data_IF_243057946432
#
_entry.id   IF_243057946432
#
_cell.length_a   1.000
_cell.length_b   1.000
_cell.length_c   1.000
_cell.angle_alpha   90.00
_cell.angle_beta   90.00
_cell.angle_gamma   90.00
#
_symmetry.space_group_name_H-M   'P 1'
#
loop_
_entity.id
_entity.type
_entity.pdbx_description
1 polymer ?
#
# COMPACT_ATOMS: atom_id res chain seq x y z
N UNK A 1 22.41 20.87 25.87
CA UNK A 1 22.15 20.32 24.56
C UNK A 1 22.64 21.13 23.72
N UNK A 2 24.24 21.69 23.07
CA UNK A 2 23.88 21.95 21.77
C UNK A 2 23.16 21.47 20.36
N UNK A 3 22.47 22.16 19.83
CA UNK A 3 21.85 21.26 18.79
C UNK A 3 22.80 21.23 17.58
N UNK A 4 23.11 20.18 17.44
CA UNK A 4 23.69 19.77 16.32
C UNK A 4 23.19 20.21 15.13
N UNK A 5 24.13 21.03 14.16
CA UNK A 5 23.57 21.44 13.15
C UNK A 5 23.72 20.22 12.00
N UNK A 6 22.45 20.28 11.49
CA UNK A 6 22.53 19.17 9.92
C UNK A 6 23.55 19.19 9.02
N UNK A 7 24.35 19.87 9.08
CA UNK A 7 25.80 20.18 8.70
C UNK A 7 26.63 19.68 8.84
N UNK A 8 26.78 18.87 9.87
CA UNK A 8 27.31 17.56 11.13
C UNK A 8 27.32 16.28 10.83
N UNK A 9 25.96 16.30 10.23
CA UNK A 9 25.66 14.68 9.73
C UNK A 9 26.70 14.18 8.39
N UNK A 10 27.10 12.94 9.04
CA UNK A 10 27.47 12.02 7.99
C UNK A 10 26.87 11.70 6.71
N UNK A 11 24.86 12.02 7.01
CA UNK A 11 24.01 11.66 5.69
C UNK A 11 24.53 12.90 5.19
N UNK A 12 24.92 14.52 5.56
CA UNK A 12 24.50 15.40 4.68
C UNK A 12 25.02 15.38 3.24
N UNK A 13 25.62 15.11 2.66
CA UNK A 13 25.96 14.98 0.95
C UNK A 13 24.71 14.33 0.89
N UNK A 14 23.86 13.33 0.77
CA UNK A 14 22.69 12.55 1.10
C UNK A 14 21.67 13.98 0.58
N UNK A 15 21.96 14.44 2.02
CA UNK A 15 20.81 15.37 2.03
C UNK A 15 20.73 16.64 1.50
N UNK A 16 22.08 16.91 1.33
CA UNK A 16 21.88 18.01 0.41
C UNK A 16 21.81 17.73 -1.09
N UNK A 17 21.88 16.71 -1.17
CA UNK A 17 21.06 16.06 -2.69
C UNK A 17 19.70 16.23 -2.70
N UNK A 18 18.90 16.24 -1.99
CA UNK A 18 17.31 16.18 -1.88
C UNK A 18 16.86 17.87 -1.99
N UNK A 19 17.84 18.66 -0.82
CA UNK A 19 17.57 19.97 -0.75
C UNK A 19 17.91 20.66 -2.13
N UNK A 20 19.06 20.85 -2.30
CA UNK A 20 19.49 21.82 -3.06
C UNK A 20 19.93 21.62 -4.70
N UNK A 21 18.78 19.98 -5.26
CA UNK A 21 18.85 20.37 -7.00
C UNK A 21 17.70 20.43 -7.37
N UNK A 22 17.58 21.73 -7.71
CA UNK A 22 16.06 21.96 -8.22
C UNK A 22 15.50 21.25 -8.94
N UNK A 23 16.84 21.18 -10.23
CA UNK A 23 16.30 20.58 -11.46
C UNK A 23 16.18 19.16 -11.28
N UNK A 24 16.19 18.22 -10.18
CA UNK A 24 15.64 17.11 -10.31
C UNK A 24 14.55 16.81 -9.25
N UNK A 25 14.29 17.68 -8.22
CA UNK A 25 13.66 18.10 -7.07
C UNK A 25 11.97 17.97 -7.43
N UNK A 26 11.35 17.10 -7.17
CA UNK A 26 9.65 17.79 -7.84
C UNK A 26 9.07 18.35 -6.46
N UNK A 27 9.33 19.22 -6.40
CA UNK A 27 7.58 20.13 -5.57
C UNK A 27 6.63 19.97 -6.04
N UNK A 28 5.64 19.49 -6.31
CA UNK A 28 4.48 19.82 -7.01
C UNK A 28 3.71 20.58 -5.80
N UNK A 29 2.81 21.10 -7.32
CA UNK A 29 1.85 21.76 -6.58
C UNK A 29 0.22 21.10 -7.11
N UNK A 30 -0.44 20.88 -5.98
CA UNK A 30 -2.20 20.47 -6.28
C UNK A 30 -3.03 21.30 -6.69
N UNK A 31 -3.89 21.28 -7.63
CA UNK A 31 -4.92 21.25 -7.48
C UNK A 31 -5.96 20.78 -8.30
N UNK A 32 -7.11 20.68 -7.24
CA UNK A 32 -7.91 19.65 -7.89
C UNK A 32 -9.50 20.28 -7.93
N UNK A 33 -10.28 19.77 -9.14
CA UNK A 33 -11.75 20.26 -9.65
C UNK A 33 -12.49 19.15 -9.27
N UNK A 34 -13.64 19.40 -9.21
CA UNK A 34 -14.38 18.36 -8.79
C UNK A 34 -16.10 18.15 -9.37
N UNK A 35 -16.73 17.30 -9.45
CA UNK A 35 -17.88 17.00 -10.42
C UNK A 35 -18.42 15.88 -9.96
N UNK A 36 -19.75 15.95 -9.58
CA UNK A 36 -20.35 15.18 -8.86
C UNK A 36 -21.76 14.92 -9.94
N UNK A 37 -22.29 13.69 -10.39
CA UNK A 37 -22.91 13.24 -11.53
C UNK A 37 -23.94 12.19 -10.72
N UNK A 38 -25.08 12.86 -10.89
CA UNK A 38 -26.44 12.30 -10.28
C UNK A 38 -26.92 10.93 -11.82
N UNK A 39 -26.65 9.71 -11.52
CA UNK A 39 -27.32 8.86 -12.38
C UNK A 39 -28.70 8.81 -13.04
N UNK A 40 -29.16 8.72 -12.25
CA UNK A 40 -30.93 8.50 -12.39
C UNK A 40 -31.50 10.20 -13.11
N UNK A 41 -31.16 10.96 -12.63
CA UNK A 41 -31.43 12.17 -13.03
C UNK A 41 -31.03 12.50 -14.15
N UNK A 42 -29.36 12.01 -14.85
CA UNK A 42 -28.29 12.63 -15.63
C UNK A 42 -28.01 14.05 -15.61
N UNK A 43 -27.76 14.88 -14.52
CA UNK A 43 -27.44 15.93 -13.56
C UNK A 43 -25.64 16.03 -13.32
N UNK A 44 -25.11 17.02 -13.76
CA UNK A 44 -23.69 17.53 -13.71
C UNK A 44 -23.51 18.31 -12.95
N UNK A 45 -23.35 18.21 -11.82
CA UNK A 45 -23.20 19.64 -10.55
C UNK A 45 -21.41 19.88 -10.51
N UNK A 46 -20.68 20.55 -11.53
CA UNK A 46 -19.31 21.33 -11.56
C UNK A 46 -19.62 22.50 -10.26
N UNK A 47 -20.77 23.39 -10.73
CA UNK A 47 -20.80 24.96 -10.29
C UNK A 47 -21.29 24.42 -8.49
N UNK A 48 -20.68 24.85 -7.55
CA UNK A 48 -20.98 25.29 -6.04
C UNK A 48 -20.62 23.76 -5.59
N UNK A 49 -20.11 22.78 -6.20
CA UNK A 49 -19.73 21.37 -5.58
C UNK A 49 -17.84 21.82 -4.98
N UNK A 50 -17.57 22.07 -4.45
CA UNK A 50 -16.11 22.02 -4.37
C UNK A 50 -15.20 21.04 -3.11
N UNK A 51 -14.16 20.49 -3.77
CA UNK A 51 -13.36 20.04 -2.82
C UNK A 51 -12.48 20.45 -1.47
N UNK A 52 -13.17 19.55 -0.55
CA UNK A 52 -12.15 20.72 0.47
C UNK A 52 -11.45 19.91 1.41
N UNK A 53 -11.01 18.32 1.42
CA UNK A 53 -10.27 17.49 2.12
C UNK A 53 -10.03 15.96 0.75
N UNK A 54 -8.89 15.65 0.78
CA UNK A 54 -9.05 14.10 -0.11
C UNK A 54 -7.89 13.59 1.43
N UNK A 55 -8.46 12.07 1.56
CA UNK A 55 -7.98 11.56 2.45
C UNK A 55 -7.71 9.82 1.59
N UNK A 56 -6.50 9.49 1.24
CA UNK A 56 -6.21 8.07 0.84
C UNK A 56 -5.63 7.46 1.89
N UNK A 57 -6.20 6.16 2.09
CA UNK A 57 -5.42 5.20 2.93
C UNK A 57 -5.10 4.18 2.08
N UNK A 58 -3.96 3.60 1.97
CA UNK A 58 -3.07 2.45 1.79
C UNK A 58 -2.73 1.50 2.75
N UNK A 59 -3.54 0.31 2.74
CA UNK A 59 -3.24 -0.63 3.80
C UNK A 59 -2.41 -1.82 2.91
N UNK A 60 -1.71 -2.43 2.45
CA UNK A 60 -1.23 -2.85 1.85
C UNK A 60 -1.06 -4.62 2.01
N UNK A 61 -1.47 -4.40 3.35
CA UNK A 61 -1.97 -5.99 4.03
C UNK A 61 -2.83 -6.32 4.39
N UNK A 62 -4.30 -5.53 4.76
CA UNK A 62 -5.18 -5.46 4.81
C UNK A 62 -6.18 -5.34 2.87
N UNK A 63 -5.82 -4.51 2.94
CA UNK A 63 -6.92 -3.99 1.48
C UNK A 63 -6.08 -4.39 0.26
N UNK A 64 -6.94 -4.33 -0.98
CA UNK A 64 -6.79 -4.64 -2.07
C UNK A 64 -6.41 -3.41 -2.70
N UNK A 65 -6.72 -2.50 -2.73
CA UNK A 65 -6.66 -1.20 -3.44
C UNK A 65 -6.53 0.17 -2.24
N UNK A 66 -6.48 1.22 -2.55
CA UNK A 66 -6.67 2.52 -2.01
C UNK A 66 -8.25 2.47 -1.31
N UNK A 67 -8.05 2.88 -0.15
CA UNK A 67 -9.36 2.90 0.27
C UNK A 67 -8.99 4.69 0.71
N UNK A 68 -10.61 5.61 -0.53
CA UNK A 68 -10.20 7.12 -1.01
C UNK A 68 -11.56 7.99 0.17
N UNK A 69 -11.85 8.49 0.62
CA UNK A 69 -12.77 9.74 1.56
C UNK A 69 -11.93 10.67 0.70
N UNK A 70 -13.22 11.74 0.13
CA UNK A 70 -13.26 13.48 0.32
C UNK A 70 -14.06 13.91 0.97
N UNK A 71 -14.03 15.02 1.40
CA UNK A 71 -15.12 16.04 1.80
C UNK A 71 -15.08 16.71 0.73
N UNK A 72 -16.78 17.02 0.62
CA UNK A 72 -17.03 18.06 -0.09
C UNK A 72 -17.81 19.04 -0.08
N UNK A 73 -17.94 20.51 0.01
CA UNK A 73 -18.76 21.60 -0.08
C UNK A 73 -19.83 21.74 -0.64
N UNK A 74 -20.83 21.13 -0.28
CA UNK A 74 -22.16 21.29 -1.28
C UNK A 74 -23.18 22.00 -1.46
N UNK A 75 -23.85 23.02 -2.02
CA UNK A 75 -25.35 23.82 -1.49
C UNK A 75 -26.24 22.84 -0.85
N UNK A 76 -27.06 23.70 0.05
CA UNK A 76 -27.64 22.97 0.61
C UNK A 76 -29.02 22.48 -0.37
N UNK A 77 -29.69 22.99 -0.69
CA UNK A 77 -30.59 23.09 -1.42
C UNK A 77 -30.15 22.00 -2.72
N UNK A 78 -29.03 22.08 -3.55
CA UNK A 78 -28.42 20.99 -4.47
C UNK A 78 -28.28 19.84 -4.09
N UNK A 79 -27.90 19.97 -2.57
CA UNK A 79 -27.95 18.41 -2.07
C UNK A 79 -29.23 17.88 -1.61
N UNK A 80 -30.12 18.81 -1.21
CA UNK A 80 -31.18 18.00 -0.31
C UNK A 80 -32.10 17.70 -1.66
N UNK A 81 -32.57 18.61 -2.88
CA UNK A 81 -32.85 17.95 -3.83
C UNK A 81 -32.60 17.26 -5.07
N UNK A 82 -31.24 17.06 -5.39
CA UNK A 82 -31.29 16.63 -6.36
C UNK A 82 -30.32 15.63 -5.64
N UNK A 83 -29.40 15.84 -4.70
CA UNK A 83 -28.50 14.57 -4.96
C UNK A 83 -28.91 13.09 -3.57
N UNK A 84 -29.67 13.62 -2.42
CA UNK A 84 -30.15 13.01 -1.33
C UNK A 84 -30.61 11.62 -1.98
N UNK A 85 -31.67 11.89 -3.11
CA UNK A 85 -32.47 10.46 -3.19
C UNK A 85 -31.84 9.63 -3.88
N UNK A 86 -30.28 9.94 -4.55
CA UNK A 86 -30.18 9.27 -5.72
C UNK A 86 -28.51 8.96 -4.62
N UNK A 87 -28.42 9.02 -3.48
CA UNK A 87 -26.93 8.76 -2.59
C UNK A 87 -26.37 7.05 -3.22
N UNK A 88 -27.18 6.58 -3.19
CA UNK A 88 -26.77 5.21 -4.31
C UNK A 88 -25.97 5.43 -5.07
N UNK A 89 -26.51 5.91 -5.74
CA UNK A 89 -25.72 5.88 -7.63
C UNK A 89 -25.46 7.44 -7.86
N UNK A 90 -24.72 7.94 -7.16
CA UNK A 90 -23.57 9.14 -7.61
C UNK A 90 -22.28 8.55 -8.02
N UNK A 91 -22.01 9.46 -9.19
CA UNK A 91 -20.57 9.20 -9.82
C UNK A 91 -20.02 10.66 -8.99
N UNK A 92 -18.53 10.08 -8.48
CA UNK A 92 -17.69 11.35 -8.52
C UNK A 92 -16.37 11.75 -9.82
N UNK A 93 -16.20 12.40 -9.92
CA UNK A 93 -15.43 12.72 -10.85
C UNK A 93 -14.05 13.61 -10.40
N UNK A 94 -12.97 13.49 -10.04
CA UNK A 94 -12.16 14.16 -9.26
C UNK A 94 -10.42 14.80 -10.77
N UNK A 95 -10.44 15.75 -10.63
CA UNK A 95 -9.94 16.28 -11.81
C UNK A 95 -8.33 17.11 -11.43
N UNK A 96 -7.23 16.19 -11.13
CA UNK A 96 -6.16 16.64 -10.47
C UNK A 96 -5.32 17.30 -11.34
N UNK A 97 -4.98 18.72 -11.02
CA UNK A 97 -3.60 18.90 -12.02
C UNK A 97 -2.53 19.08 -11.16
N UNK A 98 -1.70 18.54 -12.06
CA UNK A 98 -0.54 18.85 -10.88
C UNK A 98 0.81 19.38 -11.56
N UNK A 99 1.48 19.91 -11.37
CA UNK A 99 2.75 21.27 -11.63
C UNK A 99 4.31 20.55 -10.92
N UNK A 100 5.08 19.89 -11.43
CA UNK A 100 6.09 19.35 -11.12
C UNK A 100 7.05 20.44 -10.64
N UNK A 101 6.74 21.81 -11.80
CA UNK A 101 7.99 22.66 -12.01
C UNK A 101 7.13 23.75 -12.32
N UNK A 102 7.71 25.09 -11.63
CA UNK A 102 7.13 26.51 -12.48
C UNK A 102 7.07 26.29 -13.83
N UNK A 103 7.98 26.01 -14.34
CA UNK A 103 7.79 26.33 -15.92
C UNK A 103 7.49 24.94 -16.53
N UNK A 104 7.54 23.86 -15.72
CA UNK A 104 6.48 22.72 -16.66
C UNK A 104 4.98 23.04 -17.24
N UNK A 105 4.24 22.16 -18.29
CA UNK A 105 3.30 22.00 -18.68
C UNK A 105 2.46 20.97 -17.27
N UNK A 106 1.49 21.85 -16.98
CA UNK A 106 0.81 21.24 -16.05
C UNK A 106 -0.16 19.72 -16.84
N UNK A 107 0.18 18.77 -15.65
CA UNK A 107 -0.39 17.39 -16.13
C UNK A 107 -1.93 17.16 -15.37
N UNK A 108 -3.01 17.29 -16.69
CA UNK A 108 -4.22 17.06 -16.03
C UNK A 108 -4.56 15.72 -15.53
N UNK A 109 -5.33 14.92 -14.82
CA UNK A 109 -5.85 13.59 -14.89
C UNK A 109 -7.04 13.59 -14.43
N UNK A 110 -7.86 12.87 -15.03
CA UNK A 110 -9.05 12.81 -14.51
C UNK A 110 -9.96 11.64 -14.06
N UNK A 111 -10.26 11.34 -12.80
CA UNK A 111 -10.53 10.17 -12.13
C UNK A 111 -12.04 9.60 -12.14
N UNK A 112 -12.89 8.85 -12.62
CA UNK A 112 -14.31 8.54 -12.33
C UNK A 112 -14.38 7.67 -11.23
N UNK A 113 -14.96 7.71 -10.29
CA UNK A 113 -15.80 6.83 -8.97
C UNK A 113 -17.20 6.51 -9.15
N UNK A 114 -17.57 5.73 -8.54
CA UNK A 114 -17.92 5.68 -7.94
C UNK A 114 -18.20 6.18 -6.37
N UNK A 115 -19.28 7.08 -6.11
CA UNK A 115 -19.59 7.83 -4.33
C UNK A 115 -20.51 6.72 -3.77
N UNK A 116 -20.07 6.71 -2.34
CA UNK A 116 -20.83 5.94 -1.41
C UNK A 116 -20.83 7.23 -0.52
N UNK A 117 -22.42 7.77 0.17
CA UNK A 117 -22.56 8.58 1.33
C UNK A 117 -22.10 8.02 2.44
N UNK A 118 -21.48 8.12 3.00
CA UNK A 118 -21.15 8.12 4.85
C UNK A 118 -21.83 8.41 5.81
N UNK A 119 -23.12 7.98 5.84
CA UNK A 119 -23.80 8.20 7.03
C UNK A 119 -22.79 8.31 8.31
N UNK A 120 -22.40 7.75 8.73
CA UNK A 120 -21.73 7.50 10.07
C UNK A 120 -20.91 9.17 10.03
N UNK A 121 -20.42 9.44 9.56
CA UNK A 121 -19.72 10.45 9.33
C UNK A 121 -20.48 12.20 8.79
N UNK A 122 -21.60 12.01 8.65
CA UNK A 122 -22.39 13.30 8.29
C UNK A 122 -23.22 13.19 9.19
N UNK A 123 -23.93 14.87 8.82
CA UNK A 123 -24.95 14.90 10.07
C UNK A 123 -26.29 14.79 9.42
N UNK A 124 -26.97 14.10 9.85
CA UNK A 124 -28.64 14.08 9.62
C UNK A 124 -28.62 15.14 8.22
N UNK A 125 -30.06 14.53 7.43
CA UNK A 125 -30.08 16.21 6.36
C UNK A 125 -31.09 16.54 7.19
N UNK A 126 -30.64 18.08 7.05
CA UNK A 126 -31.38 18.99 8.02
C UNK A 126 -32.70 18.92 7.67
N UNK A 127 -33.68 18.92 8.33
CA UNK A 127 -35.19 18.87 8.51
C UNK A 127 -36.01 20.26 7.90
N UNK A 128 -35.44 20.32 6.55
CA UNK A 128 -35.89 21.98 5.66
C UNK A 128 -37.96 21.75 5.40
N UNK A 129 -38.50 22.23 6.28
CA UNK A 129 -40.12 22.40 6.15
C UNK A 129 -40.40 23.40 5.09
N UNK A 130 -40.49 23.48 3.83
CA UNK A 130 -40.93 24.47 2.98
C UNK A 130 -40.41 25.62 2.79
N UNK A 131 -39.09 25.31 2.21
CA UNK A 131 -37.70 26.19 1.54
C UNK A 131 -37.70 25.88 0.25
N UNK A 132 -37.60 26.85 -0.97
CA UNK A 132 -37.14 26.73 -1.86
C UNK A 132 -36.08 26.05 -1.94
N UNK A 133 -35.47 25.73 -3.24
CA UNK A 133 -33.89 25.27 -3.83
C UNK A 133 -32.89 26.05 -3.53
N UNK A 134 -33.27 28.03 -3.96
CA UNK A 134 -32.49 28.75 -4.24
C UNK A 134 -32.28 29.54 -2.95
N UNK A 135 -33.80 29.39 -2.04
CA UNK A 135 -33.36 30.31 -0.47
C UNK A 135 -32.34 29.28 0.20
N UNK A 136 -32.45 27.68 0.00
CA UNK A 136 -31.30 27.23 0.82
C UNK A 136 -29.92 27.07 0.00
N UNK A 137 -29.59 27.37 -1.22
CA UNK A 137 -28.73 27.69 -1.80
C UNK A 137 -27.69 28.97 -1.35
N UNK A 138 -28.33 30.17 -0.69
CA UNK A 138 -27.85 31.22 -0.39
C UNK A 138 -27.53 30.55 0.90
N UNK A 139 -27.75 29.51 1.56
CA UNK A 139 -27.29 29.20 3.08
C UNK A 139 -25.57 28.85 3.08
N UNK A 140 -25.35 28.92 3.68
CA UNK A 140 -23.69 28.38 4.32
C UNK A 140 -23.53 26.76 3.36
N UNK A 141 -23.32 26.39 3.07
CA UNK A 141 -22.57 24.64 2.05
C UNK A 141 -22.89 23.41 3.09
N UNK A 142 -22.97 22.54 2.69
CA UNK A 142 -23.13 21.57 3.42
C UNK A 142 -21.52 20.87 3.27
N UNK A 143 -20.84 20.35 4.32
CA UNK A 143 -19.91 19.78 4.32
C UNK A 143 -20.17 18.06 4.10
N UNK A 144 -19.91 17.41 3.11
CA UNK A 144 -20.01 15.93 2.76
C UNK A 144 -19.14 14.72 2.65
N UNK A 145 -19.32 13.96 3.26
CA UNK A 145 -18.01 13.05 3.32
C UNK A 145 -18.04 11.70 2.51
N UNK A 146 -17.96 11.87 1.56
CA UNK A 146 -17.91 10.33 0.37
C UNK A 146 -16.61 9.60 0.23
N UNK A 147 -17.10 8.29 0.48
CA UNK A 147 -16.48 7.49 -0.19
C UNK A 147 -15.76 6.83 -1.48
N UNK A 148 -14.95 6.99 -1.92
CA UNK A 148 -14.52 6.85 -3.51
C UNK A 148 -14.05 5.07 -3.55
N UNK A 149 -15.19 4.79 -4.95
CA UNK A 149 -14.72 3.45 -5.43
C UNK A 149 -14.52 3.34 -6.85
N UNK A 150 -13.01 2.61 -6.70
CA UNK A 150 -12.61 2.50 -8.14
C UNK A 150 -13.41 1.41 -8.54
N UNK A 151 -13.58 1.80 -9.90
CA UNK A 151 -14.81 0.73 -10.49
C UNK A 151 -14.19 -0.23 -10.95
N UNK A 152 -12.76 -0.46 -11.67
CA UNK A 152 -12.41 -1.16 -12.00
C UNK A 152 -11.66 -2.39 -11.15
N UNK A 153 -11.70 -2.08 -9.84
CA UNK A 153 -11.17 -2.56 -8.72
C UNK A 153 -12.45 -3.22 -8.10
N UNK A 154 -13.66 -2.58 -7.99
CA UNK A 154 -14.87 -3.61 -7.48
C UNK A 154 -14.76 -4.58 -8.79
N UNK A 155 -14.99 -4.58 -9.84
CA UNK A 155 -15.10 -5.23 -10.49
C UNK A 155 -14.31 -6.85 -10.82
N UNK A 156 -13.06 -6.57 -10.18
CA UNK A 156 -11.87 -7.38 -9.63
C UNK A 156 -11.94 -8.39 -8.95
N UNK A 157 -12.72 -7.37 -8.02
CA UNK A 157 -12.61 -7.66 -6.62
C UNK A 157 -14.05 -9.02 -6.58
N UNK A 158 -15.10 -9.10 -7.17
CA UNK A 158 -16.12 -10.13 -7.51
C UNK A 158 -15.74 -11.11 -8.33
N UNK A 159 -15.07 -10.61 -9.51
CA UNK A 159 -14.38 -11.83 -10.72
C UNK A 159 -13.73 -13.05 -10.04
N UNK A 160 -14.58 -13.83 -10.04
CA UNK A 160 -14.04 -15.73 -10.05
C UNK A 160 -13.68 -16.04 -10.94
N UNK A 161 -12.40 -17.16 -10.33
CA UNK A 161 -12.47 -18.38 -11.28
C UNK A 161 -11.71 -19.68 -10.91
N UNK A 162 -11.67 -20.83 -12.12
CA UNK A 162 -11.85 -21.97 -11.10
C UNK A 162 -11.11 -22.79 -12.52
N UNK A 163 -10.56 -24.19 -11.72
CA UNK A 163 -10.05 -25.03 -13.17
C UNK A 163 -8.67 -25.54 -12.30
N UNK A 164 -8.56 -26.54 -13.30
CA UNK A 164 -7.40 -27.34 -13.22
C UNK A 164 -6.85 -27.13 -14.20
N UNK A 165 -5.30 -26.48 -13.59
CA UNK A 165 -4.28 -25.70 -14.84
C UNK A 165 -2.75 -26.78 -14.69
N UNK A 166 -3.56 -27.86 -15.94
CA UNK A 166 -1.95 -28.73 -16.38
C UNK A 166 -1.29 -28.15 -16.88
N UNK A 167 0.03 -27.80 -16.86
CA UNK A 167 1.71 -26.99 -17.53
C UNK A 167 2.28 -28.13 -17.96
N UNK A 168 1.55 -29.43 -17.94
CA UNK A 168 2.80 -30.59 -19.01
C UNK A 168 2.64 -31.14 -19.94
N UNK A 169 1.30 -29.95 -20.64
CA UNK A 169 0.30 -30.32 -22.09
C UNK A 169 1.89 -30.63 -23.17
N UNK A 170 2.74 -29.66 -22.88
CA UNK A 170 4.30 -29.48 -23.58
C UNK A 170 5.14 -29.93 -22.68
N UNK A 171 5.98 -31.31 -23.50
CA UNK A 171 6.89 -31.92 -22.53
C UNK A 171 8.32 -31.34 -22.38
N UNK A 172 8.08 -29.87 -22.18
CA UNK A 172 9.52 -29.30 -22.26
C UNK A 172 8.97 -27.46 -21.40
N UNK A 173 8.13 -27.17 -20.87
CA UNK A 173 8.08 -25.83 -20.35
C UNK A 173 7.61 -26.00 -18.98
N UNK A 174 7.92 -26.61 -18.05
CA UNK A 174 7.78 -26.19 -16.49
C UNK A 174 7.47 -24.61 -16.38
N UNK A 175 6.27 -24.25 -15.59
CA UNK A 175 6.05 -22.92 -15.70
C UNK A 175 6.21 -22.20 -14.68
N UNK A 176 7.25 -21.41 -14.13
CA UNK A 176 7.91 -20.28 -13.25
C UNK A 176 6.37 -19.96 -12.66
N UNK A 177 6.35 -19.69 -10.95
CA UNK A 177 5.10 -19.44 -10.65
C UNK A 177 4.61 -17.73 -10.59
N UNK A 178 5.73 -16.80 -10.94
CA UNK A 178 5.27 -15.85 -11.73
C UNK A 178 5.08 -15.77 -12.96
N UNK A 179 5.28 -16.78 -13.82
CA UNK A 179 4.24 -17.05 -15.40
C UNK A 179 2.95 -17.21 -14.97
N UNK A 180 3.13 -17.75 -14.08
CA UNK A 180 1.59 -18.93 -13.93
C UNK A 180 0.70 -17.67 -13.48
N UNK A 181 1.08 -16.87 -12.46
CA UNK A 181 -0.25 -15.76 -11.85
C UNK A 181 -0.19 -14.71 -12.94
N UNK A 182 1.07 -14.28 -13.97
CA UNK A 182 0.65 -13.66 -14.79
C UNK A 182 -0.10 -13.66 -15.90
N UNK A 183 0.22 -15.25 -16.39
CA UNK A 183 -0.84 -15.36 -17.22
C UNK A 183 -2.17 -15.73 -16.65
N UNK A 184 -2.64 -16.59 -15.84
CA UNK A 184 -3.70 -16.78 -15.55
C UNK A 184 -4.44 -14.89 -15.38
N UNK A 185 -4.05 -14.45 -14.44
CA UNK A 185 -4.60 -13.12 -13.92
C UNK A 185 -4.64 -12.17 -15.26
N UNK A 186 -3.84 -12.29 -16.03
CA UNK A 186 -3.80 -11.48 -17.15
C UNK A 186 -5.07 -11.79 -17.96
N UNK A 187 -5.23 -13.14 -18.04
CA UNK A 187 -6.41 -14.04 -19.33
C UNK A 187 -7.63 -13.47 -18.40
N UNK A 188 -7.47 -13.75 -17.51
CA UNK A 188 -8.89 -13.18 -16.72
C UNK A 188 -9.23 -11.38 -16.93
N UNK A 189 -8.29 -10.79 -16.08
CA UNK A 189 -8.57 -8.73 -16.36
C UNK A 189 -8.86 -8.93 -17.91
N UNK A 190 -7.76 -9.07 -18.70
CA UNK A 190 -8.25 -8.73 -20.23
C UNK A 190 -9.34 -9.01 -20.90
N UNK A 191 -10.64 -9.88 -20.35
CA UNK A 191 -11.99 -10.18 -20.61
C UNK A 191 -12.44 -9.32 -19.81
N UNK A 192 -12.55 -8.69 -18.94
CA UNK A 192 -13.08 -7.47 -18.48
C UNK A 192 -12.88 -6.12 -19.39
N UNK A 193 -13.49 -5.39 -19.55
CA UNK A 193 -13.61 -3.87 -20.22
C UNK A 193 -14.48 -2.90 -19.41
N UNK A 194 -13.99 -1.53 -19.65
CA UNK A 194 -14.80 -0.73 -19.02
C UNK A 194 -14.59 0.17 -19.86
N UNK A 195 -15.70 0.74 -20.54
CA UNK A 195 -15.77 1.65 -21.13
C UNK A 195 -14.55 1.52 -22.72
N UNK A 196 -14.33 -0.03 -23.30
CA UNK A 196 -13.87 -0.28 -23.98
C UNK A 196 -12.59 -0.76 -23.31
N UNK A 197 -11.84 -0.14 -22.24
CA UNK A 197 -10.55 -0.21 -21.57
C UNK A 197 -10.21 -1.64 -20.70
N UNK A 198 -8.79 -2.46 -21.26
CA UNK A 198 -8.92 -3.23 -19.91
C UNK A 198 -9.39 -2.63 -18.28
N UNK A 199 -9.33 -3.45 -17.52
CA UNK A 199 -9.41 -3.27 -16.12
C UNK A 199 -8.28 -2.47 -15.02
N UNK A 200 -7.29 -3.34 -16.01
CA UNK A 200 -5.63 -3.19 -15.60
C UNK A 200 -5.01 -2.50 -16.68
N UNK A 201 -3.90 -1.95 -16.71
CA UNK A 201 -2.50 -1.77 -17.40
C UNK A 201 -1.55 -2.79 -17.58
N UNK A 202 -1.56 -3.25 -16.52
CA UNK A 202 -0.76 -4.51 -16.03
C UNK A 202 -0.65 -4.99 -15.15
N UNK A 203 0.56 -5.87 -14.83
CA UNK A 203 0.98 -6.92 -13.88
C UNK A 203 2.57 -6.21 -13.16
N UNK A 204 2.61 -6.28 -12.00
CA UNK A 204 4.21 -6.00 -11.03
C UNK A 204 4.19 -7.42 -10.73
N UNK A 205 4.99 -8.24 -10.58
CA UNK A 205 5.26 -9.18 -10.02
C UNK A 205 6.71 -9.24 -9.44
N UNK A 206 7.09 -9.02 -8.10
CA UNK A 206 8.23 -9.49 -7.40
C UNK A 206 8.73 -10.66 -7.70
N UNK A 207 10.00 -10.84 -7.96
CA UNK A 207 10.67 -12.22 -7.99
C UNK A 207 10.30 -13.08 -7.00
N UNK A 208 9.78 -14.36 -7.02
CA UNK A 208 9.43 -15.35 -6.29
C UNK A 208 10.89 -15.84 -5.44
N UNK A 209 10.82 -16.36 -3.90
CA UNK A 209 11.64 -16.91 -3.49
C UNK A 209 12.06 -18.35 -4.13
N UNK A 210 9.91 -19.02 -3.87
CA UNK A 210 10.35 -20.31 -4.60
C UNK A 210 10.45 -20.60 -6.27
N UNK A 211 11.53 -21.05 -6.53
CA UNK A 211 11.84 -20.93 -8.04
C UNK A 211 11.44 -22.64 -8.60
N UNK A 212 10.64 -23.10 -7.30
CA UNK A 212 10.05 -24.94 -8.00
C UNK A 212 9.38 -24.73 -9.44
N UNK A 213 9.05 -25.26 -10.22
CA UNK A 213 8.32 -24.93 -11.41
C UNK A 213 6.68 -25.84 -11.20
N UNK A 214 6.16 -25.13 -11.71
CA UNK A 214 4.48 -25.83 -11.23
C UNK A 214 4.56 -26.78 -12.61
N UNK A 215 3.56 -27.96 -12.20
CA UNK A 215 3.90 -28.89 -13.11
C UNK A 215 2.00 -28.67 -13.23
N UNK A 216 1.23 -28.87 -12.15
CA UNK A 216 -0.44 -29.20 -12.48
C UNK A 216 -0.80 -27.83 -11.09
N UNK A 217 -1.66 -26.89 -11.39
CA UNK A 217 -2.31 -26.01 -10.49
C UNK A 217 -4.13 -26.62 -10.19
N UNK A 218 -4.79 -26.63 -9.32
CA UNK A 218 -5.77 -26.95 -9.01
C UNK A 218 -6.83 -25.36 -7.90
N UNK A 219 -7.08 -24.85 -8.55
CA UNK A 219 -8.13 -23.67 -8.12
C UNK A 219 -9.40 -24.06 -8.12
N UNK A 220 -10.27 -24.07 -6.70
CA UNK A 220 -11.65 -24.85 -6.04
C UNK A 220 -12.27 -23.43 -7.15
N UNK A 221 -13.41 -24.10 -7.00
CA UNK A 221 -14.99 -22.99 -7.44
C UNK A 221 -15.12 -21.72 -7.08
N UNK A 222 -15.37 -20.83 -7.26
CA UNK A 222 -15.79 -19.57 -6.95
C UNK A 222 -14.57 -18.37 -6.18
N UNK A 223 -13.12 -19.14 -6.22
CA UNK A 223 -11.78 -18.78 -6.09
C UNK A 223 -12.66 -17.49 -6.49
N UNK A 224 -12.08 -16.20 -6.27
CA UNK A 224 -11.78 -14.48 -6.41
C UNK A 224 -10.10 -14.43 -7.33
N UNK A 225 -10.70 -13.30 -7.82
CA UNK A 225 -8.86 -13.53 -8.94
C UNK A 225 -8.21 -12.41 -7.73
N UNK A 226 -8.75 -11.88 -6.80
CA UNK A 226 -7.86 -11.18 -5.59
C UNK A 226 -7.30 -11.84 -4.59
N UNK A 227 -7.90 -13.38 -4.18
CA UNK A 227 -7.29 -14.77 -3.40
C UNK A 227 -6.90 -15.46 -3.94
N UNK A 228 -6.24 -15.25 -5.31
CA UNK A 228 -5.52 -16.18 -6.08
C UNK A 228 -4.10 -16.70 -5.24
N UNK A 229 -3.18 -15.38 -5.22
CA UNK A 229 -2.08 -15.14 -4.90
C UNK A 229 -1.91 -15.92 -3.29
N UNK A 230 -3.06 -15.47 -2.22
CA UNK A 230 -2.68 -15.96 -1.19
C UNK A 230 -3.28 -17.25 -1.03
N UNK A 231 -3.80 -17.95 -2.05
CA UNK A 231 -4.10 -19.74 -1.91
C UNK A 231 -2.60 -20.17 -2.13
N UNK A 232 -1.94 -19.87 -3.44
CA UNK A 232 -1.00 -20.62 -3.80
C UNK A 232 0.05 -20.82 -2.77
N UNK A 233 0.04 -19.77 -1.91
CA UNK A 233 1.04 -18.64 -1.33
C UNK A 233 0.87 -19.99 0.26
N UNK A 234 -0.86 -20.33 0.25
CA UNK A 234 -0.95 -21.11 2.05
C UNK A 234 -1.11 -22.73 0.99
N UNK A 235 -1.20 -23.09 0.01
CA UNK A 235 -1.46 -24.40 -0.08
C UNK A 235 0.36 -24.92 -0.28
N UNK A 236 0.50 -26.31 -0.63
CA UNK A 236 2.20 -26.41 -0.33
C UNK A 236 3.06 -25.66 -1.44
N UNK A 237 2.77 -25.13 -2.83
CA UNK A 237 3.85 -24.72 -3.10
C UNK A 237 4.41 -23.55 -2.19
N UNK A 238 3.70 -22.29 -1.88
CA UNK A 238 3.96 -21.56 -1.09
C UNK A 238 5.10 -20.60 -2.57
N UNK A 239 5.12 -18.80 -1.76
CA UNK A 239 5.83 -18.33 -3.65
C UNK A 239 6.57 -17.37 -2.63
N UNK A 240 6.78 -16.47 -1.35
CA UNK A 240 7.49 -15.90 -0.58
C UNK A 240 7.81 -16.35 0.67
N UNK A 241 8.86 -16.44 0.98
CA UNK A 241 9.64 -16.56 2.18
C UNK A 241 8.58 -15.34 3.39
N UNK A 242 8.69 -14.46 2.56
CA UNK A 242 7.72 -13.16 3.72
C UNK A 242 6.51 -12.65 3.48
N UNK A 243 5.79 -13.83 3.14
CA UNK A 243 4.67 -14.11 3.20
C UNK A 243 4.11 -12.75 1.77
N UNK A 244 3.18 -12.96 1.13
CA UNK A 244 2.28 -12.39 -0.51
C UNK A 244 1.09 -11.32 0.01
N UNK A 245 1.20 -10.06 -0.78
CA UNK A 245 0.45 -9.51 -0.38
C UNK A 245 -0.01 -9.21 -1.97
N UNK A 246 -1.05 -8.55 -2.46
CA UNK A 246 -1.85 -8.48 -3.85
C UNK A 246 -2.75 -6.91 -3.65
N UNK A 247 -2.31 -6.21 -4.61
CA UNK A 247 -2.89 -4.64 -4.42
C UNK A 247 -2.99 -3.84 -6.19
N UNK A 248 -3.87 -3.67 -5.80
CA UNK A 248 -3.97 -3.24 -7.21
C UNK A 248 -4.07 -1.21 -6.71
N UNK A 249 -3.09 -0.74 -7.73
CA UNK A 249 -3.12 0.63 -7.34
C UNK A 249 -2.69 1.02 -8.69
N UNK A 250 -2.91 2.64 -8.70
CA UNK A 250 -2.41 3.41 -10.12
C UNK A 250 -1.21 3.66 -9.19
N UNK A 251 -0.19 3.87 -10.49
CA UNK A 251 1.56 4.19 -10.35
C UNK A 251 1.84 4.83 -10.98
N UNK A 252 2.48 5.62 -11.07
CA UNK A 252 3.10 7.05 -11.88
C UNK A 252 5.08 6.08 -12.17
N UNK A 253 4.95 5.86 -13.37
CA UNK A 253 6.67 5.42 -13.88
C UNK A 253 7.71 6.60 -14.00
N UNK A 254 6.35 7.77 -14.30
CA UNK A 254 7.13 8.97 -14.54
C UNK A 254 6.16 10.34 -14.19
N UNK A 255 6.65 11.36 -14.18
CA UNK A 255 5.43 12.17 -13.93
C UNK A 255 4.11 12.44 -15.04
N UNK A 256 4.69 11.83 -16.22
CA UNK A 256 3.25 11.54 -17.16
C UNK A 256 2.62 10.67 -17.67
N UNK A 257 3.32 9.14 -17.35
CA UNK A 257 2.98 8.07 -17.29
C UNK A 257 2.36 7.07 -15.89
N UNK A 258 0.81 6.96 -16.13
CA UNK A 258 0.39 6.33 -14.72
C UNK A 258 -0.47 4.87 -15.66
N UNK A 259 0.01 4.01 -14.77
CA UNK A 259 -0.50 2.60 -14.94
C UNK A 259 -1.11 2.06 -13.85
N UNK A 260 -2.84 1.81 -14.33
CA UNK A 260 -3.47 0.90 -13.13
C UNK A 260 -2.80 -0.60 -13.13
N UNK A 261 -2.17 -0.78 -12.21
CA UNK A 261 -1.31 -2.28 -12.12
C UNK A 261 -1.63 -3.21 -10.66
N UNK A 262 -1.55 -4.22 -11.13
CA UNK A 262 -1.58 -5.03 -9.96
C UNK A 262 -0.61 -5.62 -9.32
N UNK A 263 -0.38 -5.37 -8.38
CA UNK A 263 1.14 -5.78 -7.36
C UNK A 263 1.35 -6.77 -6.87
N UNK A 264 1.98 -7.96 -7.12
CA UNK A 264 2.25 -9.10 -6.18
C UNK A 264 3.55 -9.10 -5.93
N UNK A 265 3.69 -8.79 -4.04
CA UNK A 265 4.94 -9.11 -3.61
C UNK A 265 5.10 -10.05 -1.99
N UNK A 266 6.09 -9.90 -1.86
CA UNK A 266 6.61 -10.52 -0.50
C UNK A 266 6.59 -9.08 1.05
N UNK A 267 5.41 -9.34 1.53
CA UNK A 267 5.01 -8.42 2.55
C UNK A 267 6.17 -8.06 3.67
N UNK A 268 6.97 -9.19 4.04
CA UNK A 268 7.96 -9.04 5.64
C UNK A 268 9.27 -8.84 5.29
N UNK A 269 9.68 -8.81 3.68
CA UNK A 269 11.00 -9.32 3.74
C UNK A 269 11.74 -7.61 2.68
N UNK A 270 12.46 -7.41 3.73
CA UNK A 270 13.09 -6.11 3.34
C UNK A 270 14.00 -6.44 3.13
N UNK A 271 14.70 -7.41 3.29
CA UNK A 271 16.07 -8.20 2.58
C UNK A 271 16.36 -8.22 1.05
N UNK A 272 14.85 -8.08 0.47
CA UNK A 272 15.00 -7.52 -0.92
C UNK A 272 15.29 -6.51 -1.16
N UNK A 273 15.25 -5.45 -0.34
CA UNK A 273 15.87 -4.07 -0.98
C UNK A 273 16.66 -4.21 -2.53
N UNK A 274 18.01 -4.84 -2.20
CA UNK A 274 18.63 -5.11 -3.62
C UNK A 274 18.36 -5.31 -4.71
N UNK A 275 17.15 -6.74 -4.38
CA UNK A 275 16.45 -7.12 -6.03
C UNK A 275 15.39 -6.56 -6.66
N UNK A 276 14.75 -5.49 -5.27
CA UNK A 276 13.85 -4.75 -5.69
C UNK A 276 13.41 -3.53 -7.04
N UNK A 277 12.30 -3.91 -7.74
CA UNK A 277 12.68 -2.85 -8.79
C UNK A 277 12.46 -1.18 -8.42
N UNK A 278 11.27 -1.14 -7.38
CA UNK A 278 10.98 0.14 -7.18
C UNK A 278 11.35 0.01 -5.64
N UNK A 279 12.36 1.12 -4.96
CA UNK A 279 13.19 1.61 -4.17
C UNK A 279 12.82 2.74 -3.06
N UNK A 280 13.27 2.83 -1.92
CA UNK A 280 12.59 3.83 -1.21
C UNK A 280 13.89 3.90 -0.10
N UNK A 281 14.84 5.10 0.03
CA UNK A 281 15.81 5.63 0.68
C UNK A 281 15.27 6.71 1.64
N UNK A 282 15.41 6.46 2.68
CA UNK A 282 14.93 7.58 3.61
C UNK A 282 16.17 7.52 4.77
N UNK A 283 16.99 8.96 4.75
CA UNK A 283 17.95 9.75 5.56
C UNK A 283 17.49 10.40 6.91
N UNK A 284 17.49 9.57 8.12
CA UNK A 284 17.39 10.28 9.58
C UNK A 284 18.48 10.78 10.18
N UNK A 285 19.06 12.00 9.74
CA UNK A 285 19.68 13.05 10.71
C UNK A 285 19.51 12.86 12.03
N UNK A 286 20.74 13.00 13.07
CA UNK A 286 20.48 13.01 14.62
C UNK A 286 19.73 14.03 14.56
N UNK A 287 19.88 15.13 14.01
CA UNK A 287 19.07 16.58 14.23
C UNK A 287 18.58 16.99 12.89
N UNK A 288 16.99 16.83 12.81
CA UNK A 288 16.75 17.52 11.66
C UNK A 288 15.76 19.04 12.23
N UNK A 289 15.75 19.61 11.87
CA UNK A 289 14.62 20.79 11.24
C UNK A 289 14.77 21.07 10.16
N UNK A 290 13.88 20.85 9.69
CA UNK A 290 13.74 21.36 7.80
C UNK A 290 11.98 22.14 8.00
N UNK A 291 12.12 22.97 7.09
CA UNK A 291 11.07 23.89 7.10
C UNK A 291 9.68 22.90 6.17
N UNK A 292 8.51 23.08 6.48
CA UNK A 292 7.63 22.13 5.64
C UNK A 292 8.11 22.99 3.72
N UNK A 293 8.20 23.83 4.01
CA UNK A 293 8.71 24.79 2.77
C UNK A 293 9.88 23.66 1.47
N UNK A 294 10.57 23.20 2.38
CA UNK A 294 12.09 22.65 2.12
C UNK A 294 11.14 21.29 1.08
N UNK A 295 12.36 20.90 -0.24
CA UNK A 295 12.12 19.70 -0.43
C UNK A 295 12.29 18.89 0.62
N UNK A 296 11.48 17.82 0.40
CA UNK A 296 11.41 16.58 1.24
C UNK A 296 11.86 15.28 1.07
N UNK A 297 11.61 15.08 -0.57
CA UNK A 297 12.00 13.76 -1.76
C UNK A 297 12.41 14.41 -2.50
N UNK A 298 13.08 13.71 -3.45
CA UNK A 298 13.70 13.01 -4.64
C UNK A 298 13.16 11.44 -5.10
N UNK A 299 12.90 11.81 -6.31
CA UNK A 299 12.63 10.71 -7.22
C UNK A 299 13.59 10.24 -8.59
N UNK A 300 14.32 9.39 -8.72
CA UNK A 300 15.13 9.18 -9.95
C UNK A 300 15.32 7.94 -10.11
N UNK A 301 15.20 7.28 -11.25
CA UNK A 301 15.50 5.73 -11.71
C UNK A 301 14.68 4.77 -10.62
N UNK A 302 13.64 4.96 -10.41
CA UNK A 302 12.96 4.51 -9.67
C UNK A 302 12.94 4.01 -7.83
N UNK A 303 14.00 5.20 -7.59
CA UNK A 303 14.94 4.89 -6.16
C UNK A 303 14.15 6.44 -5.78
N UNK A 304 13.04 6.90 -4.75
CA UNK A 304 12.34 7.56 -3.90
C UNK A 304 13.47 7.75 -2.59
N UNK A 305 13.98 8.90 -2.69
CA UNK A 305 14.92 9.59 -1.23
C UNK A 305 13.92 10.35 -0.92
N UNK A 306 14.67 10.09 0.59
CA UNK A 306 12.96 10.60 1.28
C UNK A 306 13.63 11.28 2.80
N UNK A 307 13.44 12.38 2.80
CA UNK A 307 14.14 13.30 4.15
C UNK A 307 12.82 13.61 4.93
N UNK A 308 12.35 12.65 5.84
CA UNK A 308 11.40 12.68 6.44
C UNK A 308 11.39 13.86 7.74
N UNK A 309 10.28 14.68 7.84
CA UNK A 309 9.84 15.28 9.07
C UNK A 309 10.37 14.86 10.56
N UNK A 310 9.63 14.17 10.70
CA UNK A 310 9.78 12.90 12.19
C UNK A 310 9.87 11.54 11.40
N UNK A 311 10.47 10.59 12.67
CA UNK A 311 10.59 9.42 12.81
C UNK A 311 10.39 8.94 13.97
N UNK A 312 9.46 8.16 14.04
CA UNK A 312 8.84 7.45 15.14
C UNK A 312 9.12 6.08 15.12
N UNK A 313 9.74 5.11 16.25
CA UNK A 313 9.41 3.76 16.29
C UNK A 313 8.43 3.40 17.22
N UNK A 314 7.85 3.17 16.50
CA UNK A 314 6.25 2.52 16.86
C UNK A 314 7.03 0.69 17.24
N UNK A 315 6.61 0.32 18.45
CA UNK A 315 6.52 -0.87 18.82
C UNK A 315 7.46 -1.74 19.05
N UNK A 316 8.03 -1.64 19.94
CA UNK A 316 9.19 -2.73 20.23
C UNK A 316 7.93 -4.04 20.79
N UNK A 317 7.96 -5.20 19.87
CA UNK A 317 6.65 -6.21 20.17
C UNK A 317 7.56 -7.06 21.81
N UNK A 318 6.82 -6.76 22.05
CA UNK A 318 7.20 -7.20 24.15
C UNK A 318 6.93 -9.31 23.54
N UNK A 319 6.62 -9.43 22.90
CA UNK A 319 6.01 -10.79 22.36
C UNK A 319 7.76 -11.40 22.11
N UNK A 320 8.64 -10.63 21.19
CA UNK A 320 9.90 -11.24 20.96
C UNK A 320 10.72 -11.46 22.16
N UNK A 321 10.41 -10.98 23.09
CA UNK A 321 11.41 -11.05 24.74
C UNK A 321 10.97 -12.19 24.80
N UNK A 322 9.84 -12.45 24.97
CA UNK A 322 9.27 -13.52 25.84
C UNK A 322 9.58 -15.22 24.83
N UNK A 323 9.77 -14.61 23.57
CA UNK A 323 10.36 -15.91 22.44
C UNK A 323 11.56 -15.80 22.56
N UNK A 324 12.40 -14.64 22.85
CA UNK A 324 14.18 -14.64 22.73
C UNK A 324 14.68 -15.94 24.22
N UNK A 325 13.52 -15.83 25.15
CA UNK A 325 13.97 -16.83 26.28
C UNK A 325 13.77 -18.24 26.03
N UNK A 326 13.40 -18.88 24.84
CA UNK A 326 14.09 -20.01 24.57
C UNK A 326 12.35 -21.04 24.19
N UNK A 327 11.35 -19.89 23.70
CA UNK A 327 9.95 -20.82 23.78
C UNK A 327 9.73 -21.13 22.21
N UNK A 328 10.49 -21.11 21.26
CA UNK A 328 10.50 -21.43 19.85
C UNK A 328 9.27 -21.21 19.21
N UNK A 329 9.25 -21.70 17.92
CA UNK A 329 8.33 -21.59 17.32
C UNK A 329 7.58 -23.25 17.25
N UNK A 330 6.42 -23.68 17.13
CA UNK A 330 6.39 -25.51 16.64
C UNK A 330 4.99 -25.30 15.64
N UNK A 331 5.60 -26.18 15.20
CA UNK A 331 4.49 -26.75 13.95
C UNK A 331 4.34 -28.00 13.73
N UNK A 332 2.83 -28.44 13.94
CA UNK A 332 2.98 -30.09 13.90
C UNK A 332 2.20 -30.44 12.15
N UNK A 333 2.37 -31.24 11.68
CA UNK A 333 2.02 -31.81 10.13
C UNK A 333 1.86 -33.11 10.82
N UNK A 334 0.67 -32.72 9.98
CA UNK A 334 -0.33 -34.51 10.06
C UNK A 334 0.13 -35.53 8.90
N UNK A 335 0.57 -34.73 8.10
CA UNK A 335 1.48 -35.80 7.05
C UNK A 335 2.24 -36.25 6.89
N UNK A 336 3.28 -36.54 8.23
CA UNK A 336 4.16 -37.15 8.89
C UNK A 336 4.06 -38.35 9.34
N UNK A 337 3.09 -38.31 10.11
CA UNK A 337 2.05 -39.66 10.81
C UNK A 337 2.90 -41.38 10.36
N UNK A 338 3.85 -41.13 9.54
CA UNK A 338 3.96 -42.59 9.02
C UNK A 338 5.96 -42.48 9.02
N UNK A 339 6.43 -41.44 9.49
CA UNK A 339 7.82 -41.01 8.73
C UNK A 339 8.67 -41.53 10.69
N UNK A 340 10.24 -41.43 10.51
CA UNK A 340 10.83 -41.91 11.51
C UNK A 340 10.89 -40.62 12.85
N UNK A 341 10.91 -41.33 13.56
CA UNK A 341 10.89 -40.30 15.13
C UNK A 341 11.82 -38.99 15.13
N UNK A 342 11.67 -38.13 15.04
CA UNK A 342 12.57 -37.03 14.83
C UNK A 342 13.20 -36.86 16.21
N UNK A 343 14.55 -36.84 16.07
CA UNK A 343 15.34 -36.54 17.44
C UNK A 343 15.05 -35.12 18.00
N UNK A 344 14.72 -34.88 19.03
CA UNK A 344 14.85 -33.44 19.56
C UNK A 344 15.87 -33.19 20.39
N UNK A 345 16.86 -32.31 20.11
CA UNK A 345 18.14 -31.95 20.54
C UNK A 345 17.78 -30.51 21.52
N UNK A 346 17.00 -30.92 22.50
CA UNK A 346 17.50 -29.16 22.96
C UNK A 346 18.59 -29.50 24.05
N UNK A 347 18.87 -28.46 25.01
CA UNK A 347 20.39 -28.36 25.09
C UNK A 347 19.80 -28.94 26.78
N UNK A 348 19.96 -30.43 26.70
CA UNK A 348 19.31 -31.56 28.07
C UNK A 348 19.04 -33.21 26.85
N UNK A 349 18.71 -34.27 27.96
CA UNK A 349 19.06 -35.45 27.33
C UNK A 349 18.14 -35.96 26.70
N UNK A 350 18.36 -36.15 25.70
CA UNK A 350 17.80 -36.54 24.75
C UNK A 350 16.92 -37.73 24.75
N UNK A 351 15.32 -37.32 24.07
CA UNK A 351 14.62 -38.00 23.92
C UNK A 351 13.65 -38.24 22.78
N UNK A 352 13.68 -39.36 22.48
CA UNK A 352 13.21 -40.06 21.29
C UNK A 352 11.71 -40.17 21.80
N UNK A 353 10.39 -39.27 21.33
CA UNK A 353 8.99 -39.49 21.04
C UNK A 353 8.65 -39.88 20.05
N UNK A 354 7.84 -40.68 19.86
CA UNK A 354 6.67 -40.90 18.84
C UNK A 354 5.96 -40.36 19.07
N UNK A 355 5.49 -39.23 18.36
CA UNK A 355 4.40 -38.74 18.18
C UNK A 355 3.80 -39.07 16.74
N UNK A 356 2.39 -38.62 16.71
CA UNK A 356 1.63 -38.72 15.84
C UNK A 356 1.60 -37.69 14.09
N UNK A 357 2.75 -36.56 14.88
CA UNK A 357 3.02 -35.29 13.75
C UNK A 357 4.18 -34.97 14.39
N UNK A 358 5.27 -34.84 13.24
CA UNK A 358 6.33 -34.11 13.86
C UNK A 358 6.11 -32.79 13.85
N UNK A 359 7.17 -32.70 14.96
CA UNK A 359 7.21 -31.30 15.33
C UNK A 359 8.26 -30.41 14.38
N UNK A 360 8.55 -29.28 14.48
CA UNK A 360 9.56 -28.30 13.76
C UNK A 360 9.68 -27.46 14.91
N UNK A 361 11.02 -27.79 15.74
CA UNK A 361 11.26 -26.93 16.57
C UNK A 361 13.00 -25.45 15.77
N UNK A 362 12.12 -24.29 16.33
CA UNK A 362 13.17 -23.17 15.50
C UNK A 362 14.16 -23.22 16.75
N UNK A 363 15.33 -23.43 16.45
CA UNK A 363 16.31 -23.59 17.47
C UNK A 363 16.82 -22.28 17.96
N UNK A 364 17.51 -21.57 17.19
CA UNK A 364 17.77 -19.97 17.42
C UNK A 364 17.60 -19.27 17.02
N UNK A 365 17.87 -17.84 17.75
CA UNK A 365 17.28 -16.54 17.64
C UNK A 365 18.79 -15.74 17.05
N UNK A 366 19.63 -15.66 18.21
CA UNK A 366 20.81 -15.06 18.39
C UNK A 366 21.27 -15.07 16.78
N UNK A 367 21.04 -15.83 15.87
CA UNK A 367 21.69 -16.32 14.56
C UNK A 367 21.10 -15.88 13.65
N UNK A 368 19.32 -15.24 13.71
CA UNK A 368 18.57 -14.92 12.78
C UNK A 368 17.75 -16.55 12.14
N UNK A 369 17.01 -16.07 11.38
CA UNK A 369 16.58 -17.37 11.20
C UNK A 369 16.95 -18.44 10.90
N UNK A 370 17.95 -19.02 11.27
CA UNK A 370 18.73 -20.34 11.16
C UNK A 370 17.47 -21.42 11.21
N UNK A 371 16.91 -21.46 9.77
CA UNK A 371 16.28 -22.81 9.21
C UNK A 371 16.99 -23.85 9.21
N UNK A 372 17.08 -25.02 9.51
CA UNK A 372 17.47 -25.91 9.33
C UNK A 372 16.33 -26.52 8.54
N UNK A 373 15.96 -26.86 7.32
CA UNK A 373 14.98 -27.57 6.61
C UNK A 373 15.30 -29.07 6.56
N UNK A 374 14.54 -29.48 7.70
CA UNK A 374 14.58 -31.11 7.25
C UNK A 374 13.62 -31.17 6.15
N UNK A 375 14.11 -31.46 5.23
CA UNK A 375 14.09 -32.26 4.14
C UNK A 375 12.45 -32.84 3.65
N UNK A 376 12.40 -33.98 4.75
CA UNK A 376 11.41 -33.97 4.94
C UNK A 376 10.29 -34.05 5.69
N UNK A 377 9.68 -33.08 5.60
CA UNK A 377 8.81 -32.27 6.24
C UNK A 377 8.01 -32.01 5.40
N UNK A 378 6.36 -32.54 5.13
CA UNK A 378 5.76 -32.19 4.39
C UNK A 378 5.12 -30.76 5.02
N UNK A 379 5.81 -30.03 5.21
CA UNK A 379 4.76 -28.56 4.51
C UNK A 379 5.28 -27.44 4.52
N UNK A 380 4.22 -25.86 4.83
CA UNK A 380 4.08 -24.64 3.65
C UNK A 380 5.63 -24.40 4.58
N UNK A 381 6.82 -24.08 4.10
CA UNK A 381 7.96 -23.52 4.77
C UNK A 381 7.59 -22.05 4.41
N UNK A 382 7.47 -21.47 3.86
CA UNK A 382 7.03 -20.62 2.88
C UNK A 382 6.11 -19.77 4.06
N UNK A 383 5.13 -20.62 4.22
CA UNK A 383 3.78 -19.86 5.40
C UNK A 383 4.38 -19.61 6.79
N UNK A 384 5.44 -20.57 7.38
CA UNK A 384 6.05 -20.52 8.55
C UNK A 384 6.80 -19.68 8.45
N UNK A 385 7.88 -19.46 7.62
CA UNK A 385 8.93 -17.82 7.58
C UNK A 385 7.90 -17.18 7.86
N UNK A 386 6.64 -16.94 6.39
CA UNK A 386 6.15 -15.55 6.97
C UNK A 386 5.68 -15.26 8.17
N UNK A 387 4.82 -16.07 9.12
CA UNK A 387 4.55 -16.11 10.35
C UNK A 387 5.57 -15.71 11.36
N UNK A 388 6.57 -16.15 11.04
CA UNK A 388 8.19 -15.89 12.24
C UNK A 388 8.45 -14.34 11.81
N UNK A 389 8.78 -14.27 10.20
CA UNK A 389 8.70 -12.49 10.36
C UNK A 389 7.66 -11.79 10.85
N UNK A 390 6.73 -12.15 10.37
CA UNK A 390 5.50 -11.22 11.12
C UNK A 390 5.93 -10.91 12.70
N UNK A 391 5.58 -12.04 13.37
CA UNK A 391 5.98 -11.85 14.20
C UNK A 391 7.30 -10.60 15.30
N UNK A 392 8.50 -10.98 13.91
CA UNK A 392 9.29 -10.67 14.78
C UNK A 392 10.14 -8.89 14.38
N UNK A 393 9.22 -8.66 13.84
CA UNK A 393 9.42 -7.80 13.10
C UNK A 393 8.43 -5.88 13.87
N UNK A 394 9.13 -4.72 13.84
CA UNK A 394 8.72 -3.90 14.49
C UNK A 394 8.42 -2.72 13.83
N UNK A 395 7.64 -1.60 13.80
CA UNK A 395 7.33 -0.72 13.09
C UNK A 395 7.87 0.81 13.20
N UNK A 396 7.76 1.04 12.15
CA UNK A 396 8.70 2.90 11.96
C UNK A 396 7.67 3.52 11.02
N UNK A 397 7.44 4.72 12.07
CA UNK A 397 7.03 5.85 11.17
C UNK A 397 7.20 6.43 10.70
N UNK A 398 7.13 7.01 9.41
CA UNK A 398 7.94 8.41 8.93
C UNK A 398 6.88 9.12 8.00
N UNK A 399 7.17 10.82 8.48
CA UNK A 399 6.20 11.71 8.07
C UNK A 399 6.97 12.34 7.15
N UNK A 400 6.51 12.97 6.18
CA UNK A 400 6.96 13.49 4.76
C UNK A 400 6.20 14.32 4.37
N UNK A 401 6.44 15.49 3.96
CA UNK A 401 5.46 16.90 3.35
C UNK A 401 5.41 17.01 1.81
N UNK A 402 4.58 17.37 1.41
CA UNK A 402 4.49 17.61 -0.13
C UNK A 402 4.44 16.45 -0.86
N UNK A 403 3.92 15.50 -0.76
CA UNK A 403 4.32 14.31 -0.95
C UNK A 403 3.59 13.66 -2.02
N UNK A 404 3.40 13.60 -3.44
CA UNK A 404 3.02 13.19 -4.55
C UNK A 404 2.67 11.69 -3.81
N UNK A 405 1.36 11.18 -3.97
CA UNK A 405 0.68 9.91 -3.80
C UNK A 405 1.27 9.17 -4.41
N UNK A 406 1.13 9.35 -6.19
CA UNK A 406 1.53 8.24 -6.98
C UNK A 406 2.79 7.84 -6.97
N UNK A 407 3.98 8.22 -6.38
CA UNK A 407 5.33 7.97 -6.17
C UNK A 407 5.23 6.60 -4.55
N UNK A 408 4.19 6.56 -3.57
CA UNK A 408 3.96 5.44 -3.35
C UNK A 408 3.69 4.16 -3.52
N UNK A 409 4.31 3.07 -3.85
CA UNK A 409 3.97 1.85 -4.10
C UNK A 409 3.62 1.08 -3.26
N UNK A 410 3.13 -0.13 -3.62
CA UNK A 410 2.53 -1.41 -2.93
C UNK A 410 3.70 -2.14 -2.43
N UNK A 411 3.59 -2.14 -1.08
CA UNK A 411 4.80 -2.89 -0.23
C UNK A 411 6.50 -2.41 -0.68
N UNK A 412 6.87 -0.90 -0.83
CA UNK A 412 8.07 -0.54 -1.41
C UNK A 412 8.83 -1.04 -0.58
N UNK A 413 9.86 -1.70 -0.91
CA UNK A 413 11.09 -2.05 0.07
C UNK A 413 11.80 -0.95 0.36
N UNK A 414 12.51 -0.37 1.68
CA UNK A 414 12.74 0.97 2.28
C UNK A 414 14.46 0.07 2.69
N UNK A 415 15.32 1.38 2.53
CA UNK A 415 16.64 1.53 3.21
C UNK A 415 16.47 2.75 4.14
N UNK A 416 16.14 2.23 5.47
CA UNK A 416 16.42 3.30 6.52
C UNK A 416 18.07 3.86 6.99
N UNK A 417 18.85 5.36 6.36
CA UNK A 417 19.53 5.27 7.22
C UNK A 417 19.61 6.50 8.44
N UNK A 418 20.50 5.79 9.05
CA UNK A 418 20.16 6.88 10.43
C UNK A 418 21.91 6.99 11.30
N UNK A 419 22.35 8.35 11.64
CA UNK A 419 23.13 7.93 12.34
C UNK A 419 22.65 7.88 13.76
N UNK A 420 24.07 6.88 14.65
CA UNK A 420 23.41 6.46 15.71
C UNK A 420 24.82 7.62 16.69
N UNK A 421 24.70 6.94 17.61
CA UNK A 421 25.20 7.78 18.86
C UNK A 421 26.82 7.92 18.97
N UNK A 422 26.99 7.27 18.63
CA UNK A 422 28.65 6.94 17.96
C UNK A 422 29.33 7.20 16.24
N UNK A 423 28.17 8.41 15.95
CA UNK A 423 28.79 9.12 15.01
C UNK A 423 28.94 8.20 13.69
N UNK A 424 28.52 6.77 13.40
CA UNK A 424 28.23 6.00 12.25
C UNK A 424 26.80 5.88 12.32
N UNK A 425 26.92 5.77 10.32
CA UNK A 425 25.91 4.95 9.85
C UNK A 425 25.03 3.69 9.93
N UNK A 426 24.02 3.48 10.54
CA UNK A 426 23.48 2.29 10.47
C UNK A 426 21.92 1.97 9.55
N UNK A 427 21.80 1.06 8.92
CA UNK A 427 21.42 0.79 8.27
C UNK A 427 20.34 -0.11 8.06
N UNK A 428 19.17 0.38 7.89
CA UNK A 428 17.85 -0.82 8.66
C UNK A 428 17.02 -1.28 6.98
N UNK A 429 16.61 -2.41 6.86
CA UNK A 429 15.81 -2.48 5.27
C UNK A 429 14.43 -2.74 6.26
N UNK A 430 13.94 -2.42 5.56
CA UNK A 430 11.84 -2.38 5.36
C UNK A 430 10.90 -2.74 4.59
N UNK A 431 9.94 -2.81 4.54
CA UNK A 431 8.78 -2.90 3.77
C UNK A 431 7.73 -1.68 4.31
N UNK A 432 7.21 -0.82 3.26
CA UNK A 432 5.73 -0.13 3.38
C UNK A 432 5.08 -0.81 3.86
N UNK A 433 4.26 -0.73 4.76
CA UNK A 433 3.04 -1.59 4.90
C UNK A 433 1.91 -0.38 4.83
N UNK A 434 2.04 0.23 5.47
CA UNK A 434 0.67 1.63 5.31
C UNK A 434 1.32 2.83 4.57
N UNK A 435 0.13 3.13 4.27
CA UNK A 435 0.50 4.91 3.85
C UNK A 435 -0.76 5.50 3.75
N UNK A 436 -0.77 7.13 4.75
CA UNK A 436 -2.14 7.76 4.96
C UNK A 436 -1.24 8.82 4.50
N UNK A 437 -2.49 9.22 3.39
CA UNK A 437 -2.02 10.84 2.44
C UNK A 437 -3.14 11.32 2.27
N UNK A 438 -2.92 12.57 2.89
CA UNK A 438 -4.35 13.95 3.26
C UNK A 438 -3.16 15.21 2.37
N UNK A 439 -4.70 15.17 1.40
CA UNK A 439 -4.72 16.53 0.86
C UNK A 439 -5.56 17.50 1.47
N UNK A 440 -5.09 18.39 2.24
CA UNK A 440 -6.35 19.49 2.76
C UNK A 440 -5.50 21.01 2.83
N UNK A 441 -6.48 22.08 2.74
CA UNK A 441 -6.17 23.04 2.39
C UNK A 441 -5.83 24.06 4.35
N UNK A 442 -4.01 24.00 4.36
CA UNK A 442 -3.69 24.70 5.24
C UNK A 442 -3.92 26.12 5.97
N UNK A 443 -4.49 27.33 4.62
CA UNK A 443 -4.80 28.26 4.87
C UNK A 443 -6.08 29.26 4.95
N UNK A 444 -7.58 28.08 5.02
CA UNK A 444 -8.88 28.70 4.76
C UNK A 444 -9.53 28.08 5.13
N UNK A 445 -10.76 28.76 5.17
CA UNK A 445 -11.97 29.16 5.92
C UNK A 445 -12.98 28.55 4.76
N UNK A 446 -13.24 27.08 4.70
CA UNK A 446 -13.77 26.34 3.14
C UNK A 446 -15.22 27.36 2.30
N UNK A 447 -15.62 28.18 3.44
CA UNK A 447 -16.32 29.49 2.75
C UNK A 447 -16.29 30.53 1.36
N UNK A 448 -14.38 30.84 2.04
CA UNK A 448 -14.40 32.06 0.74
C UNK A 448 -13.89 31.01 -0.51
N UNK A 449 -13.33 29.58 -0.71
CA UNK A 449 -13.71 29.29 -2.33
C UNK A 449 -14.16 29.03 -2.98
N UNK A 450 -15.75 28.95 -2.23
CA UNK A 450 -16.74 28.89 -3.19
C UNK A 450 -17.06 29.73 -4.58
N UNK A 451 -16.49 30.48 -5.00
CA UNK A 451 -15.98 31.12 -6.11
C UNK A 451 -14.90 30.92 -7.16
N UNK A 452 -14.07 29.43 -6.75
CA UNK A 452 -13.20 29.38 -7.59
C UNK A 452 -13.11 27.59 -8.13
N UNK A 453 -13.59 27.11 -8.99
CA UNK A 453 -13.77 25.55 -9.12
C UNK A 453 -12.05 24.98 -8.89
N UNK A 454 -11.32 25.37 -8.73
CA UNK A 454 -10.10 24.85 -8.39
C UNK A 454 -9.74 25.29 -7.51
N UNK A 455 -9.24 24.43 -6.76
CA UNK A 455 -8.48 24.55 -5.81
C UNK A 455 -7.29 23.63 -5.27
N UNK A 456 -6.66 24.84 -4.59
CA UNK A 456 -4.93 24.03 -4.30
C UNK A 456 -4.85 23.29 -3.19
N UNK A 457 -4.37 22.14 -2.85
CA UNK A 457 -4.30 21.35 -1.53
C UNK A 457 -2.89 21.10 -1.26
N UNK A 458 -2.61 20.78 -0.15
CA UNK A 458 -1.03 20.60 0.22
C UNK A 458 -0.96 18.95 0.72
N UNK A 459 -0.10 18.07 0.18
CA UNK A 459 0.04 16.67 0.46
C UNK A 459 0.78 16.64 1.84
N UNK A 460 0.00 15.56 2.74
CA UNK A 460 1.29 15.17 3.66
C UNK A 460 0.85 13.62 3.58
N UNK A 461 1.87 12.61 3.59
CA UNK A 461 2.24 11.35 4.04
C UNK A 461 2.59 10.78 5.18
N UNK A 462 2.19 9.75 5.81
CA UNK A 462 3.00 9.24 6.81
C UNK A 462 2.35 7.68 6.91
N UNK A 463 3.79 6.70 6.53
CA UNK A 463 4.33 5.64 5.87
C UNK A 463 4.78 5.09 7.16
N UNK A 464 3.83 3.84 7.49
CA UNK A 464 4.08 3.14 8.51
C UNK A 464 5.01 1.63 7.82
N UNK A 465 6.46 1.72 8.06
CA UNK A 465 7.41 0.59 7.65
C UNK A 465 7.53 -0.79 8.94
N UNK A 466 7.93 -1.70 8.05
CA UNK A 466 7.46 -2.69 9.03
C UNK A 466 9.35 -3.20 8.57
N UNK A 467 10.09 -3.45 9.62
CA UNK A 467 11.14 -3.36 9.22
C UNK A 467 11.55 -4.98 10.48
N UNK A 468 12.32 -5.30 9.69
CA UNK A 468 12.99 -6.73 10.92
C UNK A 468 14.01 -6.17 11.78
N UNK A 469 13.64 -7.17 12.94
CA UNK A 469 15.10 -6.88 13.88
C UNK A 469 16.04 -7.88 13.72
N UNK A 470 16.89 -7.01 13.92
CA UNK A 470 18.74 -8.13 14.12
C UNK A 470 18.39 -8.25 15.23
#
# INVERSE_FOLDING_TARGET
MTSMSMENSLLYPDIQDILKNPDENYNPVFSFESKLHTVEKDLDYTDGVVLVDIYILRNYIENISDYIEVKVSIPVGTFLYDVYDELDNIEFTVITTKQMHQNDEPLTVVERYKAVYLLEKNMSAPNTISQSKEDLNNQMPLIVTLQLLDRSVETIRIKTTQGNFDMGINKNKDMSIATFFKSLISEQCNKILIENKPVLDGFDIEEPDNQDKLKAVTIPSFTRIIELPELIQEKNIGVYNGGIGCYVQKFGTDPFTYKKNMFIYSLYNGDKYQKAEYKLMIFSPMSSSHSSSENTYKYKDKILKVLPHGITKINDNKETSVMSSGGGFRTSNANSFMKKPVEMTADGPKFKRNELSSEVIFKDRADGLNFAPNRNISGNQFKLTAELLKKNGNYVTVEISNMDHDFIYPAAKCKILYENKEKTITEVFGVVHLAVITYSNSNSNPVMNQRSKTISLTAHASLQIFVNSK
#
